data_IF_095470480757
#
_entry.id   IF_095470480757
#
_cell.length_a   1.000
_cell.length_b   1.000
_cell.length_c   1.000
_cell.angle_alpha   90.00
_cell.angle_beta   90.00
_cell.angle_gamma   90.00
#
_symmetry.space_group_name_H-M   'P 1'
#
loop_
_entity.id
_entity.type
_entity.pdbx_description
1 polymer ?
#
# COMPACT_ATOMS: atom_id res chain seq x y z
N UNK A 1 -28.53 37.21 13.35
CA UNK A 1 -26.94 36.82 13.41
C UNK A 1 -26.86 35.51 13.08
N UNK A 2 -26.26 35.16 11.71
CA UNK A 2 -26.29 34.13 11.09
C UNK A 2 -25.21 33.41 11.32
N UNK A 3 -25.25 31.90 11.77
CA UNK A 3 -23.88 31.23 12.40
C UNK A 3 -23.53 30.24 10.81
N UNK A 4 -22.33 30.68 10.20
CA UNK A 4 -21.90 29.68 9.67
C UNK A 4 -20.60 29.87 9.49
N UNK A 5 -19.98 28.61 9.40
CA UNK A 5 -19.75 27.16 9.93
C UNK A 5 -18.60 26.51 10.34
N UNK A 6 -18.56 26.57 11.51
CA UNK A 6 -16.96 26.07 12.65
C UNK A 6 -16.27 24.50 11.99
N UNK A 7 -17.42 23.77 11.17
CA UNK A 7 -17.30 22.83 10.47
C UNK A 7 -16.73 22.29 9.32
N UNK A 8 -16.78 23.50 8.31
CA UNK A 8 -16.14 23.19 6.93
C UNK A 8 -14.89 24.02 7.01
N UNK A 9 -14.21 24.67 8.45
CA UNK A 9 -13.05 24.75 8.48
C UNK A 9 -12.26 23.87 9.76
N UNK A 10 -13.17 23.15 10.09
CA UNK A 10 -12.49 22.13 11.06
C UNK A 10 -12.20 21.20 10.24
N UNK A 11 -13.15 20.60 9.32
CA UNK A 11 -12.93 19.67 7.99
C UNK A 11 -11.61 19.49 7.02
N UNK A 12 -11.67 21.49 7.11
CA UNK A 12 -10.40 21.65 6.30
C UNK A 12 -9.07 21.62 6.59
N UNK A 13 -8.87 21.98 7.87
CA UNK A 13 -7.79 21.48 8.85
C UNK A 13 -7.61 20.47 9.06
N UNK A 14 -8.23 19.11 9.26
CA UNK A 14 -8.07 17.87 9.10
C UNK A 14 -7.91 17.21 7.86
N UNK A 15 -8.06 17.75 6.71
CA UNK A 15 -7.63 17.47 5.29
C UNK A 15 -6.28 18.08 5.08
N UNK A 16 -5.86 19.11 5.29
CA UNK A 16 -4.14 19.83 5.68
C UNK A 16 -3.40 18.88 6.33
N UNK A 17 -4.02 18.71 7.51
CA UNK A 17 -3.26 17.67 8.90
C UNK A 17 -2.52 16.51 7.87
N UNK A 18 -4.10 15.63 7.22
CA UNK A 18 -4.15 14.24 6.85
C UNK A 18 -3.01 14.39 5.36
N UNK A 19 -3.10 15.39 4.20
CA UNK A 19 -2.06 16.11 2.85
C UNK A 19 -0.84 15.51 3.83
N UNK A 20 -0.69 17.07 4.43
CA UNK A 20 0.61 17.03 5.25
C UNK A 20 1.67 15.91 6.01
N UNK A 21 0.73 14.78 6.87
CA UNK A 21 1.37 13.39 7.05
C UNK A 21 1.62 12.73 6.30
N UNK A 22 0.88 12.65 5.08
CA UNK A 22 0.97 11.47 3.86
C UNK A 22 2.08 11.79 2.88
N UNK A 23 2.03 13.41 3.01
CA UNK A 23 3.44 14.03 2.08
C UNK A 23 4.96 13.46 2.93
N UNK A 24 4.76 13.89 4.90
CA UNK A 24 6.16 13.21 5.43
C UNK A 24 6.11 11.65 4.79
N UNK A 25 5.23 11.04 4.97
CA UNK A 25 5.05 9.58 4.73
C UNK A 25 5.85 9.02 3.18
N UNK A 26 5.64 9.77 2.50
CA UNK A 26 6.19 10.04 0.93
C UNK A 26 7.67 10.02 0.85
N UNK A 27 7.97 11.35 1.61
CA UNK A 27 9.37 11.19 1.74
C UNK A 27 10.38 10.65 2.68
N UNK A 28 9.46 10.05 3.36
CA UNK A 28 9.72 8.85 4.39
C UNK A 28 10.45 7.67 3.68
N UNK A 29 9.27 7.37 2.83
CA UNK A 29 9.23 6.04 1.75
C UNK A 29 10.76 5.95 0.62
N UNK A 30 10.73 7.35 0.46
CA UNK A 30 11.71 7.54 -0.31
C UNK A 30 12.83 7.66 0.33
N UNK A 31 13.18 8.37 1.16
CA UNK A 31 14.65 8.19 1.76
C UNK A 31 14.70 6.86 2.18
N UNK A 32 14.00 6.01 2.81
CA UNK A 32 14.26 4.46 3.19
C UNK A 32 14.66 3.48 1.95
N UNK A 33 14.29 4.14 0.75
CA UNK A 33 14.51 3.42 -0.61
C UNK A 33 15.72 4.00 -0.95
N UNK A 34 16.59 5.17 -0.66
CA UNK A 34 17.76 5.52 -0.82
C UNK A 34 19.01 4.90 -0.13
N UNK A 35 18.08 5.31 1.12
CA UNK A 35 19.33 5.17 2.29
C UNK A 35 19.20 3.60 2.99
N UNK A 36 18.12 2.95 3.10
CA UNK A 36 18.23 2.01 3.56
C UNK A 36 17.82 2.35 5.32
N UNK A 37 18.83 1.51 5.97
CA UNK A 37 18.19 1.51 7.47
C UNK A 37 18.55 2.55 8.05
N UNK A 38 19.39 3.52 7.52
CA UNK A 38 20.55 4.44 8.35
C UNK A 38 20.58 6.17 7.39
N UNK A 39 18.77 6.41 7.80
CA UNK A 39 18.53 7.79 7.39
C UNK A 39 18.36 8.24 8.72
N UNK A 40 18.94 9.82 8.77
CA UNK A 40 18.55 10.80 9.95
C UNK A 40 17.70 11.52 9.68
N UNK A 41 16.62 11.20 10.64
CA UNK A 41 15.12 12.02 10.99
C UNK A 41 15.34 13.16 10.87
N UNK A 42 16.32 14.33 11.56
CA UNK A 42 16.36 16.10 11.48
C UNK A 42 16.72 16.26 9.56
N UNK A 43 17.18 15.10 9.04
CA UNK A 43 17.31 15.56 7.33
C UNK A 43 16.07 15.26 7.02
N UNK A 44 15.17 14.45 7.22
CA UNK A 44 14.38 14.15 6.85
C UNK A 44 13.03 15.34 6.85
N UNK A 45 13.04 15.74 8.57
CA UNK A 45 12.29 16.52 8.49
C UNK A 45 12.51 17.84 7.39
N UNK A 46 13.24 17.94 7.31
CA UNK A 46 13.99 18.91 6.61
C UNK A 46 13.63 18.86 4.76
N UNK A 47 13.88 17.41 4.36
CA UNK A 47 13.12 17.57 3.62
C UNK A 47 12.27 16.97 2.72
N UNK A 48 11.22 16.86 4.09
CA UNK A 48 9.79 17.02 4.18
C UNK A 48 8.99 18.71 4.59
N UNK A 49 10.04 19.19 4.54
CA UNK A 49 9.40 20.80 4.41
C UNK A 49 8.65 20.61 6.30
N UNK A 50 8.92 19.74 7.29
CA UNK A 50 8.17 19.80 8.24
C UNK A 50 9.51 20.19 9.11
N UNK A 51 8.91 20.84 10.60
CA UNK A 51 9.26 21.36 12.00
C UNK A 51 10.08 19.60 12.77
N UNK A 52 10.99 19.30 12.67
CA UNK A 52 11.89 18.70 13.58
C UNK A 52 10.98 18.57 14.69
N UNK A 53 10.59 18.87 15.73
CA UNK A 53 9.32 19.04 17.00
C UNK A 53 8.59 18.11 16.33
N UNK A 54 8.11 18.41 15.18
CA UNK A 54 6.47 18.12 14.62
C UNK A 54 6.74 16.51 14.32
N UNK A 55 8.00 15.94 13.68
CA UNK A 55 8.22 14.94 12.94
C UNK A 55 8.42 14.22 14.38
N UNK A 56 9.29 14.67 15.63
CA UNK A 56 9.23 13.53 16.75
C UNK A 56 8.08 13.59 17.47
N UNK A 57 7.10 14.66 17.32
CA UNK A 57 5.70 14.60 18.01
C UNK A 57 4.73 12.98 17.34
N UNK A 58 4.79 13.25 15.92
CA UNK A 58 4.42 12.33 15.29
C UNK A 58 4.60 11.13 15.44
N UNK A 59 6.26 10.83 15.16
CA UNK A 59 7.50 9.57 15.23
C UNK A 59 8.42 9.96 16.22
N UNK A 60 8.47 9.18 17.40
CA UNK A 60 8.84 9.50 18.58
C UNK A 60 10.56 9.00 18.07
N UNK A 61 10.44 7.65 17.31
CA UNK A 61 10.95 6.73 17.03
C UNK A 61 11.41 6.36 15.20
N UNK A 62 12.51 6.38 14.95
CA UNK A 62 12.83 5.37 14.16
C UNK A 62 11.81 4.22 13.57
N UNK A 63 11.53 3.43 14.22
CA UNK A 63 10.87 2.44 14.10
C UNK A 63 9.48 2.66 14.18
N UNK A 64 8.71 3.83 14.82
CA UNK A 64 7.51 4.57 14.73
C UNK A 64 7.17 4.90 13.53
N UNK A 65 8.22 6.36 12.08
CA UNK A 65 7.99 6.47 11.28
C UNK A 65 7.95 5.01 10.35
N UNK A 66 9.01 4.02 10.40
CA UNK A 66 8.90 2.64 9.31
C UNK A 66 7.57 2.38 9.61
N UNK A 67 6.51 1.82 10.60
CA UNK A 67 5.48 1.58 10.68
C UNK A 67 4.59 1.98 10.10
N UNK A 68 4.45 3.69 10.58
CA UNK A 68 3.53 4.24 10.06
C UNK A 68 3.82 4.51 8.29
N UNK A 69 4.74 4.39 7.94
CA UNK A 69 5.05 4.04 6.22
C UNK A 69 4.52 2.87 6.13
N UNK A 70 4.82 1.79 6.78
CA UNK A 70 4.17 0.00 5.77
C UNK A 70 2.31 0.26 6.47
N UNK A 71 1.75 1.00 7.10
CA UNK A 71 0.47 1.19 7.59
C UNK A 71 -0.22 1.62 6.44
N UNK A 72 0.23 3.63 6.28
CA UNK A 72 0.42 3.91 5.13
C UNK A 72 0.27 3.64 3.93
N UNK A 73 0.92 2.53 3.45
CA UNK A 73 1.27 1.63 1.95
C UNK A 73 -0.08 0.60 2.05
N UNK A 74 -0.10 0.29 3.22
CA UNK A 74 -1.37 -0.82 3.04
C UNK A 74 -2.74 -0.37 3.16
N UNK A 75 -2.92 1.05 3.96
CA UNK A 75 -4.34 2.15 3.53
C UNK A 75 -4.62 2.22 2.11
N UNK A 76 -3.37 3.15 1.81
CA UNK A 76 -3.25 3.01 0.29
C UNK A 76 -3.67 2.04 -0.50
N UNK A 77 -3.22 1.01 -0.30
CA UNK A 77 -3.79 0.15 -1.63
C UNK A 77 -5.27 -0.24 -1.30
N UNK A 78 -5.81 -0.43 0.06
CA UNK A 78 -7.08 -0.57 0.30
C UNK A 78 -7.79 -0.03 -0.18
N UNK A 79 -7.46 1.71 -0.02
CA UNK A 79 -8.20 2.39 -0.71
C UNK A 79 -8.35 2.35 -2.11
N UNK A 80 -7.18 2.22 -2.42
CA UNK A 80 -6.95 2.04 -4.06
C UNK A 80 -7.92 1.16 -4.63
N UNK A 81 -8.45 -0.27 -3.95
CA UNK A 81 -9.59 -1.42 -4.43
C UNK A 81 -10.83 -0.36 -4.57
N UNK A 82 -11.27 0.26 -3.13
CA UNK A 82 -12.62 1.28 -3.85
C UNK A 82 -12.55 1.82 -4.36
N UNK A 83 -11.69 2.95 -4.56
CA UNK A 83 -11.47 3.72 -6.13
C UNK A 83 -11.74 3.18 -7.49
N UNK A 84 -10.81 2.07 -7.63
CA UNK A 84 -10.32 1.43 -8.78
C UNK A 84 -11.92 0.65 -9.25
N UNK A 85 -12.61 -0.15 -7.75
CA UNK A 85 -13.75 -0.88 -8.71
C UNK A 85 -15.24 0.69 -8.67
N UNK A 86 -14.80 1.90 -8.19
CA UNK A 86 -15.90 2.85 -8.80
C UNK A 86 -15.79 3.53 -9.88
N UNK A 87 -14.22 3.71 -10.94
CA UNK A 87 -13.79 4.21 -11.97
C UNK A 87 -13.52 3.54 -12.99
N UNK A 88 -13.77 1.87 -12.84
CA UNK A 88 -12.98 1.39 -13.77
C UNK A 88 -14.07 -0.38 -14.29
N UNK A 89 -13.55 -0.66 -15.17
CA UNK A 89 -14.58 -1.94 -15.34
C UNK A 89 -14.01 -3.09 -14.27
N UNK A 90 -14.53 -3.96 -13.88
CA UNK A 90 -14.39 -4.77 -12.83
C UNK A 90 -12.88 -5.66 -13.58
N UNK A 91 -12.63 -6.04 -14.44
CA UNK A 91 -11.58 -6.56 -14.39
C UNK A 91 -10.66 -5.85 -14.55
N UNK A 92 -10.94 -4.63 -15.61
CA UNK A 92 -9.49 -3.72 -15.10
C UNK A 92 -9.52 -3.16 -13.83
N UNK A 93 -10.04 -3.00 -12.85
CA UNK A 93 -9.92 -2.69 -11.74
C UNK A 93 -9.19 -3.50 -10.73
N UNK A 94 -9.48 -4.79 -10.81
CA UNK A 94 -8.56 -5.99 -10.79
C UNK A 94 -7.18 -6.07 -10.77
N UNK A 95 -7.11 -6.01 -12.41
CA UNK A 95 -5.43 -6.26 -12.86
C UNK A 95 -5.26 -4.88 -12.46
N UNK A 96 -5.28 -3.65 -12.32
CA UNK A 96 -4.76 -2.34 -11.64
C UNK A 96 -4.41 -2.70 -10.09
N UNK A 97 -5.09 -2.91 -9.56
CA UNK A 97 -4.97 -3.33 -8.11
C UNK A 97 -3.80 -4.07 -8.05
N UNK A 98 -4.17 -5.34 -8.86
CA UNK A 98 -2.56 -5.92 -8.52
C UNK A 98 -1.64 -5.97 -8.99
N UNK A 99 -1.41 -4.66 -9.84
CA UNK A 99 -0.33 -4.02 -10.06
C UNK A 99 0.13 -3.23 -9.06
N UNK A 100 -0.75 -2.15 -8.12
CA UNK A 100 -0.43 -1.13 -7.31
C UNK A 100 -0.12 -2.96 -5.80
N UNK A 101 -0.39 -3.93 -5.90
CA UNK A 101 0.23 -5.03 -5.23
C UNK A 101 1.58 -5.25 -5.25
N UNK A 102 2.17 -5.21 -6.58
CA UNK A 102 3.28 -5.52 -7.11
C UNK A 102 4.10 -4.33 -6.65
N UNK A 103 4.28 -3.13 -6.51
CA UNK A 103 4.74 -2.12 -6.21
C UNK A 103 4.59 -2.10 -4.99
N UNK A 104 3.58 -2.04 -4.02
CA UNK A 104 3.75 -2.52 -2.84
C UNK A 104 4.46 -3.65 -2.19
N UNK A 105 4.59 -4.59 -2.97
CA UNK A 105 5.89 -5.88 -2.46
C UNK A 105 7.16 -5.08 -2.21
N UNK A 106 7.43 -4.49 -3.67
CA UNK A 106 8.62 -3.52 -4.21
C UNK A 106 9.02 -3.21 -2.59
N UNK A 107 8.23 -1.93 -2.68
CA UNK A 107 8.23 -1.11 -1.26
C UNK A 107 8.54 -1.95 0.14
N UNK A 108 7.84 -3.08 0.10
CA UNK A 108 7.71 -3.82 1.71
C UNK A 108 9.17 -4.26 1.87
N UNK A 109 10.27 -5.32 0.36
CA UNK A 109 11.13 -5.71 0.47
C UNK A 109 12.41 -4.64 0.88
N UNK A 110 12.04 -3.24 0.29
CA UNK A 110 12.92 -2.15 0.62
C UNK A 110 13.08 -2.00 2.40
N UNK A 111 12.17 -1.69 2.97
CA UNK A 111 11.75 -1.48 4.27
C UNK A 111 11.97 -2.65 4.94
N UNK A 112 12.22 -4.26 4.59
CA UNK A 112 11.78 -5.79 5.49
C UNK A 112 13.11 -5.60 6.36
N UNK A 113 14.49 -5.01 5.87
CA UNK A 113 15.53 -5.38 6.91
C UNK A 113 15.33 -4.74 8.10
N UNK A 114 15.00 -3.48 8.52
CA UNK A 114 14.61 -2.60 9.57
C UNK A 114 12.91 -3.33 9.76
N UNK A 115 12.24 -3.28 9.37
CA UNK A 115 10.94 -3.57 9.98
C UNK A 115 11.26 -5.30 10.78
N UNK A 116 12.16 -6.04 10.34
CA UNK A 116 12.65 -6.85 11.10
C UNK A 116 13.91 -6.87 12.23
N UNK A 117 14.04 -5.75 11.84
CA UNK A 117 15.00 -5.45 13.34
C UNK A 117 14.06 -4.42 14.69
N UNK A 118 12.59 -4.67 14.32
CA UNK A 118 12.09 -3.77 15.37
C UNK A 118 12.14 -4.86 16.61
N UNK A 119 12.03 -4.05 17.58
CA UNK A 119 11.40 -5.25 18.77
C UNK A 119 10.17 -5.69 18.66
N UNK A 120 9.97 -6.58 18.76
CA UNK A 120 8.77 -7.78 18.49
C UNK A 120 8.35 -8.39 17.06
N UNK A 121 9.36 -7.84 16.45
CA UNK A 121 8.89 -7.95 14.96
C UNK A 121 7.97 -7.62 14.29
N UNK A 122 7.46 -7.79 13.06
CA UNK A 122 6.97 -7.03 12.27
C UNK A 122 5.11 -7.74 11.90
N UNK A 123 5.32 -8.84 12.45
CA UNK A 123 4.01 -9.96 12.69
C UNK A 123 2.84 -9.60 13.41
N UNK A 124 3.18 -8.43 14.57
CA UNK A 124 1.73 -7.39 14.89
C UNK A 124 0.96 -6.26 13.95
N UNK A 125 1.92 -5.72 12.91
CA UNK A 125 1.59 -4.91 11.71
C UNK A 125 1.27 -5.60 10.69
N UNK A 126 1.14 -6.74 10.31
CA UNK A 126 1.19 -8.21 9.19
C UNK A 126 -0.75 -8.27 9.95
N UNK A 127 -0.51 -8.66 11.00
CA UNK A 127 -1.42 -9.25 11.86
C UNK A 127 -2.55 -7.90 11.73
N UNK A 128 -2.42 -6.73 12.03
CA UNK A 128 -2.97 -5.59 12.09
C UNK A 128 -3.64 -5.21 10.88
N UNK A 129 -2.71 -5.33 9.93
CA UNK A 129 -3.41 -4.64 8.34
C UNK A 129 -3.66 -5.95 7.13
N UNK A 130 -3.36 -7.11 7.51
CA UNK A 130 -3.86 -8.27 6.28
C UNK A 130 -4.99 -8.33 6.18
N UNK A 131 -6.29 -7.72 7.02
CA UNK A 131 -7.77 -8.14 6.49
C UNK A 131 -8.27 -6.74 5.64
N UNK A 132 -7.30 -5.78 5.92
CA UNK A 132 -7.98 -4.80 4.82
C UNK A 132 -7.27 -5.02 3.15
N UNK A 133 -5.90 -5.82 3.17
CA UNK A 133 -5.93 -6.47 1.76
C UNK A 133 -6.54 -7.56 1.41
N UNK A 134 -7.52 -8.64 2.69
CA UNK A 134 -7.94 -9.56 2.35
C UNK A 134 -9.63 -9.32 2.03
N UNK A 135 -9.84 -8.13 1.98
CA UNK A 135 -11.45 -7.56 1.99
C UNK A 135 -11.44 -6.72 0.83
N UNK A 136 -9.95 -6.24 -0.08
CA UNK A 136 -9.68 -5.51 -0.87
C UNK A 136 -9.95 -6.63 -2.38
N UNK A 137 -8.61 -7.41 -2.37
CA UNK A 137 -8.64 -8.45 -3.06
C UNK A 137 -10.31 -9.68 -3.03
N UNK A 138 -11.06 -9.97 -2.02
CA UNK A 138 -12.21 -10.25 -1.81
C UNK A 138 -13.10 -9.55 -2.96
N UNK A 139 -13.22 -8.36 -2.61
CA UNK A 139 -14.13 -7.60 -3.41
C UNK A 139 -14.22 -7.00 -4.69
N UNK A 140 -13.17 -6.94 -5.47
CA UNK A 140 -12.30 -7.02 -6.32
C UNK A 140 -12.99 -7.97 -7.21
N UNK A 141 -12.13 -9.57 -6.81
CA UNK A 141 -12.33 -10.62 -7.62
C UNK A 141 -14.03 -10.70 -7.53
N UNK A 142 -14.65 -10.69 -6.46
CA UNK A 142 -16.37 -10.80 -6.56
C UNK A 142 -17.07 -10.07 -7.25
N UNK A 143 -16.57 -8.97 -7.96
CA UNK A 143 -17.50 -7.94 -8.97
C UNK A 143 -16.79 -8.50 -10.45
N UNK A 144 -15.63 -8.87 -10.73
CA UNK A 144 -15.12 -9.51 -11.89
C UNK A 144 -15.96 -11.42 -11.91
N UNK A 145 -16.02 -11.95 -10.51
CA UNK A 145 -16.57 -12.84 -11.03
C UNK A 145 -18.43 -12.24 -11.17
N UNK A 146 -18.68 -11.76 -10.74
CA UNK A 146 -20.15 -11.40 -10.58
C UNK A 146 -20.40 -10.81 -12.47
N UNK A 147 -19.52 -9.87 -13.38
CA UNK A 147 -19.50 -9.77 -14.50
C UNK A 147 -20.06 -10.81 -15.35
N UNK A 148 -19.02 -11.90 -14.89
CA UNK A 148 -18.85 -13.02 -15.76
C UNK A 148 -17.66 -13.49 -16.67
N UNK A 149 -16.08 -12.07 -16.10
CA UNK A 149 -15.47 -11.84 -16.66
C UNK A 149 -14.11 -12.93 -16.26
N UNK A 150 -14.26 -13.40 -14.58
CA UNK A 150 -13.17 -14.27 -13.73
C UNK A 150 -14.12 -15.49 -13.99
N UNK A 151 -13.88 -16.48 -13.54
CA UNK A 151 -14.30 -18.09 -13.06
C UNK A 151 -14.98 -18.09 -11.87
N UNK A 152 -15.65 -18.65 -11.20
CA UNK A 152 -15.99 -18.41 -10.34
C UNK A 152 -15.45 -19.66 -9.05
N UNK A 153 -14.46 -20.39 -9.44
CA UNK A 153 -13.72 -21.27 -8.91
C UNK A 153 -12.49 -20.63 -8.43
N UNK A 154 -12.28 -19.38 -8.54
CA UNK A 154 -10.92 -18.70 -8.46
C UNK A 154 -10.77 -18.40 -7.09
N UNK A 155 -9.77 -18.94 -6.26
CA UNK A 155 -9.22 -18.51 -4.88
C UNK A 155 -8.53 -17.45 -5.08
N UNK A 156 -9.34 -15.82 -4.58
CA UNK A 156 -8.55 -14.70 -4.81
C UNK A 156 -7.26 -14.34 -3.99
N UNK A 157 -6.93 -15.25 -3.28
CA UNK A 157 -5.62 -15.22 -2.71
C UNK A 157 -4.23 -16.08 -3.28
N UNK A 158 -5.14 -16.97 -4.23
CA UNK A 158 -3.69 -17.73 -5.30
C UNK A 158 -3.30 -16.77 -6.04
N UNK A 159 -4.35 -15.21 -6.22
CA UNK A 159 -3.13 -14.18 -7.20
C UNK A 159 -2.47 -13.43 -6.18
N UNK A 160 -2.56 -13.28 -5.37
CA UNK A 160 -1.17 -12.80 -4.32
C UNK A 160 -0.23 -14.02 -4.00
N UNK A 161 -0.80 -15.22 -3.84
CA UNK A 161 0.34 -16.13 -3.54
C UNK A 161 1.76 -16.23 -4.59
N UNK A 162 1.04 -16.24 -5.98
CA UNK A 162 1.54 -16.15 -7.21
C UNK A 162 2.47 -14.67 -7.30
N UNK A 163 2.01 -13.59 -6.73
CA UNK A 163 3.04 -12.31 -7.37
C UNK A 163 3.65 -12.38 -6.15
N UNK A 164 3.85 -12.67 -4.60
CA UNK A 164 4.59 -12.90 -3.51
C UNK A 164 5.44 -13.85 -3.98
N UNK A 165 5.17 -15.36 -4.93
CA UNK A 165 5.99 -16.26 -5.09
C UNK A 165 6.98 -15.52 -5.81
N UNK A 166 6.86 -15.14 -7.10
CA UNK A 166 7.78 -14.38 -8.04
C UNK A 166 8.67 -13.79 -7.38
N UNK A 167 8.26 -12.59 -6.67
CA UNK A 167 9.18 -11.69 -5.42
C UNK A 167 10.37 -12.15 -5.05
N UNK A 168 9.71 -13.49 -4.54
CA UNK A 168 10.77 -14.50 -3.24
C UNK A 168 11.74 -14.82 -4.05
N UNK A 169 11.28 -15.99 -5.57
CA UNK A 169 12.19 -16.59 -6.00
C UNK A 169 12.75 -15.72 -6.89
N UNK A 170 12.32 -14.91 -7.19
CA UNK A 170 13.05 -13.66 -8.45
C UNK A 170 13.99 -13.03 -7.74
N UNK A 171 15.34 -13.24 -6.80
CA UNK A 171 16.35 -12.43 -6.69
C UNK A 171 17.23 -11.60 -8.17
N UNK A 172 16.41 -11.89 -9.24
CA UNK A 172 16.92 -11.13 -10.33
C UNK A 172 16.86 -9.55 -10.44
N UNK A 173 17.33 -8.59 -11.27
CA UNK A 173 17.05 -7.07 -10.86
C UNK A 173 15.56 -6.88 -11.78
N UNK A 174 15.27 -7.94 -12.09
CA UNK A 174 14.18 -7.30 -13.53
C UNK A 174 12.29 -8.35 -12.26
N UNK A 175 12.66 -9.00 -11.06
CA UNK A 175 11.64 -8.88 -10.81
C UNK A 175 10.21 -8.43 -10.89
N UNK A 176 10.16 -7.25 -10.60
CA UNK A 176 9.34 -6.35 -10.62
C UNK A 176 8.45 -6.54 -11.72
N UNK A 177 8.84 -5.97 -13.03
CA UNK A 177 8.55 -6.15 -14.23
C UNK A 177 7.81 -7.50 -14.72
N UNK A 178 8.53 -8.07 -14.42
CA UNK A 178 7.98 -9.74 -14.40
C UNK A 178 6.47 -10.14 -13.47
N UNK A 179 6.62 -9.76 -12.80
CA UNK A 179 5.76 -9.80 -11.56
C UNK A 179 4.15 -8.61 -12.40
N UNK A 180 4.77 -8.09 -13.00
CA UNK A 180 3.55 -7.15 -13.33
C UNK A 180 3.26 -7.29 -14.64
N UNK A 181 4.21 -8.31 -15.73
CA UNK A 181 4.04 -8.91 -16.66
C UNK A 181 2.82 -10.21 -16.30
N UNK A 182 2.96 -11.01 -15.05
CA UNK A 182 2.78 -11.97 -14.71
C UNK A 182 1.11 -11.50 -14.17
N UNK A 183 0.91 -10.32 -14.02
CA UNK A 183 -0.52 -10.17 -13.26
C UNK A 183 -1.47 -10.46 -15.02
N UNK A 184 -0.78 -9.97 -16.32
CA UNK A 184 -1.45 -10.26 -17.14
C UNK A 184 -2.10 -11.46 -17.67
N UNK A 185 -1.05 -12.64 -17.09
CA UNK A 185 -0.77 -14.15 -17.38
C UNK A 185 -2.12 -14.76 -16.37
N UNK A 186 -2.13 -13.94 -15.31
CA UNK A 186 -2.91 -14.53 -13.79
C UNK A 186 -4.21 -14.29 -15.00
N UNK A 187 -4.78 -13.11 -14.99
CA UNK A 187 -5.46 -12.63 -15.32
C UNK A 187 -6.30 -12.89 -16.11
N UNK A 188 -5.72 -13.25 -18.06
CA UNK A 188 -6.25 -14.42 -19.20
C UNK A 188 -5.82 -15.56 -18.36
N UNK A 189 -5.28 -16.23 -17.68
CA UNK A 189 -5.54 -17.70 -17.52
C UNK A 189 -6.57 -18.05 -15.92
N UNK A 190 -7.25 -16.34 -15.59
CA UNK A 190 -8.75 -16.56 -14.76
C UNK A 190 -10.00 -16.61 -15.22
N UNK A 191 -10.02 -16.04 -16.96
CA UNK A 191 -11.25 -15.95 -17.07
C UNK A 191 -11.89 -17.44 -17.83
N UNK A 192 -13.24 -17.06 -17.78
CA UNK A 192 -14.03 -18.43 -18.18
C UNK A 192 -13.30 -19.57 -19.13
N UNK A 193 -13.72 -20.71 -19.00
CA UNK A 193 -12.77 -21.92 -19.98
C UNK A 193 -14.44 -21.18 -21.00
N UNK A 194 -14.21 -21.18 -22.12
CA UNK A 194 -15.29 -21.50 -23.45
C UNK A 194 -15.01 -22.64 -23.66
#
# INVERSE_FOLDING_TARGET
>A
MIDVPKEAGNRRLRADAQRNRDHLLDVAKAAFTRGGADINLDDLAKEAGVGVGTLYRHFPTRDALIEAVYRNEVRRLAEAATNLADTHPPLDALRSWMRLFVDYIATKYLIAPVLNSIVGGPSHLYAATGDQLKQAINGLVSRAVASGDIRPDLDPFDLLRALVGVANVAATPDWEASAKRLVDILIAGSRPVT
#
